data_IF_265482738977
#
_entry.id   IF_265482738977
#
_cell.length_a   1.000
_cell.length_b   1.000
_cell.length_c   1.000
_cell.angle_alpha   90.00
_cell.angle_beta   90.00
_cell.angle_gamma   90.00
#
_symmetry.space_group_name_H-M   'P 1'
#
loop_
_entity.id
_entity.type
_entity.pdbx_description
1 polymer ?
#
# COMPACT_ATOMS: atom_id res chain seq x y z
N UNK A 1 33.39 -36.15 31.40
CA UNK A 1 32.49 -36.26 30.65
C UNK A 1 31.26 -34.99 30.22
N UNK A 2 31.66 -34.60 29.15
CA UNK A 2 31.22 -33.39 29.30
C UNK A 2 29.97 -33.34 28.13
N UNK A 3 29.11 -32.45 28.64
CA UNK A 3 27.69 -32.52 28.40
C UNK A 3 27.72 -31.28 27.73
N UNK A 4 27.92 -29.95 27.07
CA UNK A 4 28.55 -28.81 26.93
C UNK A 4 26.92 -28.72 25.91
N UNK A 5 25.86 -28.22 26.29
CA UNK A 5 24.63 -27.57 25.68
C UNK A 5 24.56 -26.18 25.61
N UNK A 6 25.66 -26.34 24.44
CA UNK A 6 25.55 -25.04 23.78
C UNK A 6 23.81 -25.53 22.64
N UNK A 7 22.67 -24.69 23.40
CA UNK A 7 21.85 -24.40 22.59
C UNK A 7 22.38 -23.26 21.76
N UNK A 8 22.04 -23.42 19.65
CA UNK A 8 22.68 -22.84 19.09
C UNK A 8 21.35 -21.35 19.48
N UNK A 9 21.67 -20.42 20.05
CA UNK A 9 21.13 -19.23 20.08
C UNK A 9 21.05 -18.97 18.27
N UNK A 10 19.67 -19.21 17.62
CA UNK A 10 19.44 -18.52 16.30
C UNK A 10 19.94 -17.00 16.28
N UNK A 11 20.81 -17.03 15.25
CA UNK A 11 21.23 -15.07 14.51
C UNK A 11 19.85 -14.64 14.93
N UNK A 12 19.90 -13.65 16.17
CA UNK A 12 18.83 -12.60 16.10
C UNK A 12 18.54 -12.02 14.40
N UNK A 13 17.63 -11.92 13.86
CA UNK A 13 17.46 -11.67 12.44
C UNK A 13 17.97 -10.04 12.38
N UNK A 14 18.96 -9.83 11.45
CA UNK A 14 19.91 -8.75 11.71
C UNK A 14 19.11 -7.57 11.39
N UNK A 15 18.99 -6.60 11.92
CA UNK A 15 17.94 -5.27 11.66
C UNK A 15 18.25 -4.45 10.75
N UNK A 16 17.47 -4.28 9.59
CA UNK A 16 17.88 -3.36 8.72
C UNK A 16 18.35 -2.45 8.84
N UNK A 17 19.51 -1.67 8.37
CA UNK A 17 20.16 -0.46 9.17
C UNK A 17 19.45 0.99 9.05
N UNK A 18 18.64 0.76 7.63
CA UNK A 18 17.07 1.83 7.68
C UNK A 18 16.03 1.77 8.89
N UNK A 19 15.97 0.51 9.73
CA UNK A 19 14.97 0.22 10.60
C UNK A 19 15.96 0.52 12.02
N UNK A 20 16.75 0.67 11.61
CA UNK A 20 17.60 1.08 13.47
C UNK A 20 17.53 2.96 13.25
N UNK A 21 17.73 3.47 12.29
CA UNK A 21 17.25 4.61 12.58
C UNK A 21 16.53 5.23 12.39
N UNK A 22 15.14 4.14 11.95
CA UNK A 22 13.42 4.77 12.02
C UNK A 22 13.79 4.64 14.29
N UNK A 23 14.55 3.26 14.69
CA UNK A 23 14.15 3.14 16.01
C UNK A 23 15.03 4.99 16.83
N UNK A 24 15.90 5.09 16.28
CA UNK A 24 16.86 6.43 17.05
C UNK A 24 16.09 7.49 16.61
N UNK A 25 15.10 7.48 15.64
CA UNK A 25 14.29 8.65 15.58
C UNK A 25 13.08 9.00 16.18
N UNK A 26 12.88 7.92 17.27
CA UNK A 26 11.65 7.46 17.87
C UNK A 26 11.95 7.75 19.53
N UNK A 27 11.38 9.12 20.12
CA UNK A 27 11.17 9.27 21.79
C UNK A 27 10.25 8.94 21.90
N UNK A 28 9.73 7.80 23.33
CA UNK A 28 9.05 7.83 24.27
C UNK A 28 9.22 7.97 25.44
N UNK A 29 8.20 9.38 26.06
CA UNK A 29 8.31 9.64 27.40
C UNK A 29 7.72 8.23 28.38
N UNK A 30 8.93 8.37 29.62
CA UNK A 30 8.43 7.22 30.32
C UNK A 30 7.77 6.69 31.57
N UNK A 31 6.60 7.79 30.77
CA UNK A 31 5.17 7.57 30.87
C UNK A 31 4.18 7.45 30.59
N UNK A 32 4.38 7.27 28.97
CA UNK A 32 3.71 6.78 28.03
C UNK A 32 2.79 7.38 27.69
N UNK A 33 2.83 8.57 28.08
CA UNK A 33 1.58 9.71 27.91
C UNK A 33 1.93 10.67 26.67
N UNK A 34 3.57 10.60 25.94
CA UNK A 34 3.79 11.45 25.17
C UNK A 34 5.41 10.49 24.26
N UNK A 35 5.03 11.29 23.16
CA UNK A 35 6.35 10.72 22.27
C UNK A 35 6.20 11.15 21.29
N UNK A 36 7.86 11.17 20.43
CA UNK A 36 8.11 12.57 19.50
C UNK A 36 8.82 11.79 18.28
N UNK A 37 8.28 11.75 17.38
CA UNK A 37 8.96 10.90 15.86
C UNK A 37 9.19 12.02 14.95
N UNK A 38 10.74 12.07 15.04
CA UNK A 38 11.14 12.88 14.09
C UNK A 38 10.74 14.26 14.77
N UNK A 39 10.08 15.17 13.64
CA UNK A 39 9.32 16.31 14.19
C UNK A 39 8.30 16.78 14.79
N UNK A 40 7.58 15.43 14.84
CA UNK A 40 6.28 15.49 15.52
C UNK A 40 6.04 15.27 16.40
N UNK A 41 5.18 15.69 17.45
CA UNK A 41 5.15 15.21 19.13
C UNK A 41 3.63 14.89 19.30
N UNK A 42 3.10 13.50 19.14
CA UNK A 42 2.12 13.04 20.15
C UNK A 42 2.26 12.72 21.48
N UNK A 43 0.82 12.89 22.05
CA UNK A 43 0.43 12.91 23.47
C UNK A 43 -0.84 12.58 23.30
N UNK A 44 -1.14 11.98 24.64
CA UNK A 44 -2.53 10.89 24.68
C UNK A 44 -2.54 11.03 26.39
N UNK A 45 -4.02 11.13 26.31
CA UNK A 45 -5.11 11.07 27.78
C UNK A 45 -4.55 9.45 28.61
N UNK A 46 -3.74 8.34 28.13
CA UNK A 46 -3.63 7.13 28.45
C UNK A 46 -2.43 6.49 27.71
N UNK A 47 -1.54 5.64 28.51
CA UNK A 47 -0.55 4.73 28.06
C UNK A 47 -1.20 3.82 26.94
N UNK A 48 -2.65 3.48 26.99
CA UNK A 48 -3.08 2.76 25.95
C UNK A 48 -3.45 3.32 24.40
N UNK A 49 -3.71 4.61 24.67
CA UNK A 49 -3.87 5.32 23.62
C UNK A 49 -2.69 5.49 22.57
N UNK A 50 -1.34 5.40 23.63
CA UNK A 50 -0.57 5.78 22.74
C UNK A 50 -0.07 4.78 21.39
N UNK A 51 -0.20 3.79 21.26
CA UNK A 51 0.34 2.75 20.57
C UNK A 51 -0.32 2.84 19.16
N UNK A 52 -1.82 3.65 19.21
CA UNK A 52 -2.89 3.80 17.92
C UNK A 52 -1.57 4.83 17.20
N UNK A 53 -1.67 5.90 18.47
CA UNK A 53 -1.03 7.44 17.69
C UNK A 53 0.37 7.44 17.21
N UNK A 54 0.64 6.99 17.84
CA UNK A 54 2.37 6.53 17.80
C UNK A 54 2.36 5.70 16.60
N UNK A 55 1.67 5.09 16.13
CA UNK A 55 1.19 4.27 14.49
C UNK A 55 0.80 5.22 13.59
N UNK A 56 0.05 6.51 14.04
CA UNK A 56 0.07 7.12 13.00
C UNK A 56 0.90 8.11 12.47
N UNK A 57 1.70 8.42 13.57
CA UNK A 57 2.95 9.83 13.77
C UNK A 57 3.94 8.90 12.92
N UNK A 58 4.25 7.54 12.84
CA UNK A 58 4.93 6.94 12.47
C UNK A 58 4.64 6.72 10.82
N UNK A 59 3.29 6.59 10.23
CA UNK A 59 3.04 6.50 9.11
C UNK A 59 3.08 7.52 8.04
N UNK A 60 3.16 8.84 9.52
CA UNK A 60 2.69 10.14 8.38
C UNK A 60 4.25 10.67 8.54
N UNK A 61 5.46 10.17 9.51
CA UNK A 61 6.20 10.97 8.97
C UNK A 61 6.99 9.61 8.36
N UNK A 62 7.33 8.31 8.74
CA UNK A 62 8.24 7.45 8.00
C UNK A 62 7.57 6.94 6.38
N UNK A 63 6.55 6.76 6.51
CA UNK A 63 6.08 6.60 5.11
C UNK A 63 5.42 7.35 4.26
N UNK A 64 3.94 8.22 4.34
CA UNK A 64 3.27 9.01 3.64
C UNK A 64 4.05 9.95 3.13
N UNK A 65 5.21 10.47 4.22
CA UNK A 65 5.68 11.84 4.01
C UNK A 65 5.10 13.64 3.93
N UNK A 66 3.91 13.35 4.61
CA UNK A 66 2.87 14.52 4.27
C UNK A 66 2.90 15.44 5.93
N UNK A 67 2.74 16.74 5.65
CA UNK A 67 2.73 17.01 6.71
C UNK A 67 1.52 17.13 7.35
N UNK A 68 1.60 17.14 9.21
CA UNK A 68 0.57 16.78 9.71
C UNK A 68 -0.26 17.98 9.46
N UNK A 69 -1.76 17.92 9.26
CA UNK A 69 -2.85 18.77 9.53
C UNK A 69 -3.55 18.21 10.23
N UNK A 70 -4.07 18.75 11.65
CA UNK A 70 -5.15 18.74 12.61
C UNK A 70 -6.92 18.64 11.47
N UNK A 71 -6.50 19.90 11.00
CA UNK A 71 -7.50 20.21 10.50
C UNK A 71 -8.47 19.16 9.05
N UNK A 72 -7.06 18.23 8.60
CA UNK A 72 -7.04 17.13 7.28
C UNK A 72 -8.81 16.74 8.16
N UNK A 73 -9.49 16.30 7.14
CA UNK A 73 -10.44 15.18 7.38
C UNK A 73 -10.44 14.00 6.97
N UNK A 74 -10.07 12.72 7.40
CA UNK A 74 -10.26 11.64 6.62
C UNK A 74 -11.19 11.03 5.27
N UNK A 75 -11.12 10.92 4.11
CA UNK A 75 -11.75 10.89 2.97
C UNK A 75 -12.00 12.44 2.00
N UNK A 76 -11.50 13.52 3.00
CA UNK A 76 -11.57 15.12 1.77
C UNK A 76 -11.10 14.43 0.79
N UNK A 77 -11.64 15.15 -0.54
CA UNK A 77 -11.66 14.90 -1.88
C UNK A 77 -11.83 15.90 -2.60
N UNK A 78 -11.36 16.29 -3.51
CA UNK A 78 -11.29 17.45 -4.75
C UNK A 78 -11.72 16.93 -5.76
N UNK A 79 -12.91 17.70 -6.13
CA UNK A 79 -14.23 17.35 -7.12
C UNK A 79 -12.86 18.15 -8.83
N UNK A 80 -12.12 18.37 -8.71
CA UNK A 80 -11.90 19.15 -9.84
C UNK A 80 -10.36 18.33 -10.21
N UNK A 81 -9.64 17.83 -9.68
CA UNK A 81 -8.07 16.54 -9.45
C UNK A 81 -9.13 15.28 -10.03
N UNK A 82 -9.84 15.07 -8.81
CA UNK A 82 -10.51 13.58 -9.55
C UNK A 82 -11.38 13.99 -10.92
N UNK A 83 -12.08 14.80 -11.30
CA UNK A 83 -12.05 14.95 -12.64
C UNK A 83 -10.60 14.68 -13.55
N UNK A 84 -9.44 15.37 -13.07
CA UNK A 84 -8.65 15.82 -14.21
C UNK A 84 -8.37 13.98 -14.59
N UNK A 85 -8.24 13.09 -13.19
CA UNK A 85 -7.60 12.09 -13.07
C UNK A 85 -8.36 10.76 -13.50
N UNK A 86 -9.59 11.39 -13.81
CA UNK A 86 -11.09 10.69 -14.19
C UNK A 86 -10.92 10.58 -15.87
N UNK A 87 -9.93 11.94 -16.19
CA UNK A 87 -9.84 11.99 -17.55
C UNK A 87 -8.70 11.60 -17.85
N UNK A 88 -7.75 11.38 -17.22
CA UNK A 88 -6.60 10.53 -17.39
C UNK A 88 -6.63 9.02 -17.72
N UNK A 89 -7.80 7.86 -17.46
CA UNK A 89 -8.00 6.68 -17.35
C UNK A 89 -8.27 6.34 -18.77
N UNK A 90 -7.72 5.03 -19.57
CA UNK A 90 -7.69 4.94 -20.88
C UNK A 90 -8.75 4.41 -21.13
N UNK A 91 -9.67 3.41 -20.21
CA UNK A 91 -10.37 2.59 -20.25
C UNK A 91 -12.26 2.71 -19.39
N UNK A 92 -13.56 2.22 -19.73
CA UNK A 92 -14.23 2.59 -18.78
C UNK A 92 -14.50 1.58 -18.11
N UNK A 93 -14.34 0.31 -18.41
CA UNK A 93 -14.85 -0.85 -17.91
C UNK A 93 -13.65 -1.92 -17.05
N UNK A 94 -13.77 -2.16 -16.15
CA UNK A 94 -12.30 -3.65 -16.00
C UNK A 94 -13.73 -4.70 -15.99
N UNK A 95 -12.73 -5.69 -16.69
CA UNK A 95 -13.15 -6.88 -16.31
C UNK A 95 -13.39 -7.72 -15.05
N UNK A 96 -14.38 -8.52 -14.77
CA UNK A 96 -14.85 -9.08 -13.93
C UNK A 96 -15.04 -10.47 -13.67
N UNK A 97 -14.85 -11.54 -12.86
CA UNK A 97 -15.17 -12.67 -13.05
C UNK A 97 -16.11 -12.65 -11.80
N UNK A 98 -17.37 -13.14 -11.71
CA UNK A 98 -18.65 -12.91 -10.89
C UNK A 98 -19.67 -13.71 -10.38
N UNK A 99 -19.87 -14.20 -9.45
CA UNK A 99 -20.85 -15.16 -8.62
C UNK A 99 -22.09 -14.50 -9.28
N UNK A 100 -23.06 -15.45 -10.18
CA UNK A 100 -24.13 -14.90 -10.38
C UNK A 100 -25.20 -15.79 -9.60
N UNK A 101 -26.50 -14.91 -8.90
CA UNK A 101 -27.35 -15.04 -7.98
C UNK A 101 -28.41 -15.08 -8.62
N UNK A 102 -28.59 -14.14 -9.83
CA UNK A 102 -29.82 -14.10 -10.43
C UNK A 102 -29.32 -13.82 -12.16
N UNK A 103 -29.95 -15.35 -12.88
CA UNK A 103 -29.99 -14.48 -14.59
C UNK A 103 -31.30 -13.71 -15.03
N UNK A 104 -31.55 -13.35 -16.14
CA UNK A 104 -32.16 -13.03 -16.91
C UNK A 104 -33.73 -12.98 -16.56
N UNK A 105 -34.35 -12.04 -16.33
CA UNK A 105 -33.90 -10.48 -17.14
C UNK A 105 -32.93 -9.51 -16.24
N UNK A 106 -33.27 -9.82 -15.02
CA UNK A 106 -32.07 -9.17 -13.87
C UNK A 106 -31.55 -9.53 -13.47
N UNK A 107 -29.98 -9.86 -14.50
CA UNK A 107 -28.60 -9.99 -13.88
C UNK A 107 -28.29 -9.40 -12.72
N UNK A 108 -28.12 -10.45 -11.74
CA UNK A 108 -27.58 -9.70 -10.28
C UNK A 108 -26.22 -10.80 -10.25
N UNK A 109 -25.83 -10.07 -9.75
CA UNK A 109 -23.53 -10.68 -9.84
C UNK A 109 -23.10 -10.16 -8.35
N UNK A 110 -22.27 -11.11 -8.17
CA UNK A 110 -21.50 -10.48 -6.71
C UNK A 110 -19.78 -9.89 -7.22
N UNK A 111 -19.77 -8.63 -7.03
CA UNK A 111 -18.76 -7.84 -6.80
C UNK A 111 -18.26 -7.32 -5.48
N UNK A 112 -17.16 -7.67 -5.24
CA UNK A 112 -16.33 -6.91 -4.18
C UNK A 112 -17.62 -7.36 -2.67
N UNK A 113 -18.11 -8.53 -2.75
CA UNK A 113 -19.05 -9.47 -1.53
C UNK A 113 -20.64 -8.06 -1.74
N UNK A 114 -20.65 -7.56 -2.62
CA UNK A 114 -22.04 -6.97 -2.88
C UNK A 114 -22.87 -7.78 -3.61
N UNK A 115 -23.57 -7.96 -3.79
CA UNK A 115 -24.64 -8.15 -5.21
C UNK A 115 -25.40 -6.82 -6.04
N UNK A 116 -25.03 -6.79 -7.21
CA UNK A 116 -25.35 -5.34 -7.78
C UNK A 116 -26.61 -5.96 -9.08
N UNK A 117 -26.92 -5.07 -9.62
CA UNK A 117 -28.06 -5.39 -11.03
C UNK A 117 -27.10 -4.98 -11.87
N UNK A 118 -26.75 -5.63 -12.69
CA UNK A 118 -25.48 -5.33 -14.06
C UNK A 118 -26.64 -5.37 -15.40
N UNK A 119 -26.93 -4.78 -16.25
CA UNK A 119 -27.20 -4.79 -17.66
C UNK A 119 -26.91 -6.02 -17.85
N UNK A 120 -27.68 -6.73 -19.37
CA UNK A 120 -27.46 -7.91 -19.71
C UNK A 120 -26.13 -7.50 -20.57
N UNK A 121 -25.96 -6.10 -21.29
CA UNK A 121 -25.08 -5.69 -22.22
C UNK A 121 -23.69 -6.16 -21.89
N UNK A 122 -23.39 -5.77 -20.36
CA UNK A 122 -22.32 -5.58 -19.75
C UNK A 122 -21.61 -7.15 -19.04
N UNK A 123 -22.97 -8.31 -19.21
CA UNK A 123 -22.10 -9.67 -19.28
C UNK A 123 -21.63 -10.11 -20.33
N UNK A 124 -20.62 -10.57 -20.74
CA UNK A 124 -19.52 -10.54 -21.37
C UNK A 124 -19.69 -12.21 -21.96
N UNK A 125 -19.84 -13.03 -20.79
CA UNK A 125 -19.90 -14.39 -20.59
C UNK A 125 -20.45 -15.07 -19.63
N UNK A 126 -20.82 -16.36 -20.08
CA UNK A 126 -21.72 -16.96 -18.58
C UNK A 126 -20.62 -17.86 -18.54
N UNK A 127 -19.95 -18.10 -17.68
CA UNK A 127 -18.98 -19.57 -17.10
C UNK A 127 -20.11 -20.52 -16.88
N UNK A 128 -19.08 -21.47 -16.53
CA UNK A 128 -19.80 -22.77 -16.02
C UNK A 128 -20.24 -22.50 -14.52
N UNK A 129 -20.52 -23.72 -13.50
CA UNK A 129 -20.90 -23.36 -12.06
C UNK A 129 -21.43 -22.12 -11.61
N UNK A 130 -21.99 -21.63 -11.88
CA UNK A 130 -22.97 -20.22 -11.78
C UNK A 130 -21.81 -18.53 -11.59
N UNK A 131 -21.18 -18.63 -12.54
CA UNK A 131 -20.14 -17.47 -13.14
C UNK A 131 -20.68 -16.66 -14.18
N UNK A 132 -19.97 -15.83 -13.99
CA UNK A 132 -20.06 -14.83 -15.18
C UNK A 132 -18.74 -13.83 -15.28
N UNK A 133 -18.56 -13.28 -16.29
CA UNK A 133 -17.36 -12.49 -17.06
C UNK A 133 -18.34 -11.23 -17.30
N UNK A 134 -18.13 -10.54 -16.21
CA UNK A 134 -19.08 -8.91 -16.58
C UNK A 134 -17.95 -7.83 -16.63
N UNK A 135 -18.67 -6.76 -17.47
CA UNK A 135 -17.95 -5.02 -17.82
C UNK A 135 -18.25 -4.52 -16.05
N UNK A 136 -17.36 -4.41 -15.20
CA UNK A 136 -17.81 -2.93 -14.09
C UNK A 136 -17.31 -2.02 -14.66
N UNK A 137 -17.74 -0.80 -13.88
CA UNK A 137 -17.53 0.52 -13.59
C UNK A 137 -15.54 0.38 -13.33
N UNK A 138 -14.84 0.74 -13.96
CA UNK A 138 -13.17 0.94 -14.02
C UNK A 138 -13.23 1.81 -12.53
N UNK A 139 -13.41 2.58 -12.23
CA UNK A 139 -13.40 3.80 -11.76
C UNK A 139 -14.23 3.69 -10.65
N UNK A 140 -13.78 3.62 -9.11
CA UNK A 140 -14.49 4.12 -7.83
C UNK A 140 -14.04 4.61 -6.76
N UNK A 141 -14.93 5.79 -7.12
CA UNK A 141 -14.24 7.00 -6.12
C UNK A 141 -14.73 6.47 -4.58
N UNK A 142 -13.97 7.23 -3.82
CA UNK A 142 -14.31 6.90 -2.29
C UNK A 142 -14.22 5.46 -2.10
N UNK A 143 -13.67 4.63 -2.72
CA UNK A 143 -13.28 3.16 -2.28
C UNK A 143 -12.47 3.16 -1.37
N UNK A 144 -11.40 3.98 -1.46
CA UNK A 144 -10.12 4.21 -0.15
C UNK A 144 -10.54 5.81 0.28
N UNK A 145 -10.17 5.81 1.44
CA UNK A 145 -10.36 7.12 2.23
C UNK A 145 -9.25 8.27 1.67
N UNK A 146 -9.80 9.28 0.92
CA UNK A 146 -8.60 10.05 0.43
C UNK A 146 -8.26 10.14 -0.76
N UNK A 147 -8.58 8.93 -1.81
CA UNK A 147 -7.64 8.55 -2.71
C UNK A 147 -9.19 8.15 -4.16
N UNK A 148 -8.44 8.65 -5.51
CA UNK A 148 -9.41 8.16 -6.30
C UNK A 148 -8.35 6.84 -6.68
N UNK A 149 -9.73 5.98 -7.17
CA UNK A 149 -9.44 4.77 -7.45
C UNK A 149 -9.85 4.08 -9.05
N UNK A 150 -8.78 3.04 -9.59
CA UNK A 150 -9.05 2.60 -10.38
C UNK A 150 -8.89 1.14 -10.91
N UNK A 151 -9.35 0.17 -11.60
CA UNK A 151 -8.98 -0.98 -12.01
C UNK A 151 -8.31 -0.88 -13.46
N UNK A 152 -8.15 -1.93 -14.20
CA UNK A 152 -7.18 -2.42 -15.25
C UNK A 152 -8.68 -2.56 -16.01
N UNK A 153 -8.99 -2.59 -17.47
CA UNK A 153 -9.68 -2.87 -18.32
C UNK A 153 -9.42 -4.58 -18.15
N UNK A 154 -8.32 -5.49 -18.11
CA UNK A 154 -7.80 -6.84 -18.32
C UNK A 154 -8.28 -7.48 -17.00
N UNK A 155 -8.38 -6.46 -16.20
CA UNK A 155 -9.40 -6.72 -14.14
C UNK A 155 -8.35 -6.27 -13.59
N UNK A 156 -8.75 -6.48 -12.37
CA UNK A 156 -8.54 -6.10 -10.79
C UNK A 156 -7.50 -7.00 -9.93
N UNK A 157 -6.63 -6.43 -9.02
CA UNK A 157 -6.00 -7.01 -7.91
C UNK A 157 -7.38 -7.86 -7.28
N UNK A 158 -7.40 -8.88 -6.63
CA UNK A 158 -8.07 -9.83 -6.19
C UNK A 158 -7.67 -10.08 -4.83
N UNK A 159 -6.81 -10.14 -4.70
CA UNK A 159 -5.69 -10.63 -3.29
C UNK A 159 -5.73 -11.82 -3.08
N UNK A 160 -5.86 -12.57 -4.42
CA UNK A 160 -5.55 -14.55 -4.11
C UNK A 160 -4.02 -14.74 -3.87
N UNK A 161 -3.46 -14.07 -4.35
CA UNK A 161 -1.80 -14.18 -3.86
C UNK A 161 -1.32 -12.90 -3.89
N UNK A 162 0.29 -12.97 -3.50
CA UNK A 162 1.38 -12.31 -3.81
C UNK A 162 0.91 -10.87 -4.25
N UNK A 163 0.69 -9.18 -4.00
CA UNK A 163 0.65 -8.35 -4.48
C UNK A 163 1.84 -7.27 -4.30
N UNK A 164 2.27 -6.67 -5.06
CA UNK A 164 3.40 -5.63 -5.08
C UNK A 164 2.98 -4.77 -5.03
N UNK A 165 3.50 -3.56 -4.60
CA UNK A 165 3.18 -2.25 -4.09
C UNK A 165 4.18 -1.32 -5.02
N UNK A 166 3.95 -0.68 -6.24
CA UNK A 166 4.89 0.59 -6.25
C UNK A 166 4.19 1.87 -5.79
N UNK A 167 5.25 2.87 -5.28
CA UNK A 167 4.65 4.08 -4.67
C UNK A 167 5.81 4.87 -5.44
N UNK A 168 4.58 6.44 -5.62
CA UNK A 168 5.31 7.47 -6.10
C UNK A 168 5.09 9.15 -5.50
N UNK A 169 5.99 8.96 -5.04
CA UNK A 169 6.04 10.34 -4.65
C UNK A 169 6.22 11.94 -5.37
N UNK A 170 5.35 12.40 -5.05
CA UNK A 170 4.91 13.56 -5.85
C UNK A 170 5.08 14.84 -5.09
N UNK A 171 5.49 15.87 -5.34
CA UNK A 171 5.42 17.24 -4.89
C UNK A 171 4.15 18.11 -4.85
N UNK A 172 3.90 18.08 -5.91
CA UNK A 172 2.50 18.65 -5.92
C UNK A 172 1.26 18.02 -7.04
N UNK A 173 0.00 18.40 -6.56
CA UNK A 173 -0.68 17.98 -7.34
C UNK A 173 -1.20 18.09 -8.50
N UNK A 174 -0.65 19.11 -8.98
CA UNK A 174 -0.74 19.54 -10.25
C UNK A 174 -0.09 18.53 -11.38
N UNK A 175 0.82 17.18 -10.66
CA UNK A 175 1.46 16.65 -11.24
C UNK A 175 1.35 15.12 -11.36
N UNK A 176 0.13 14.91 -10.76
CA UNK A 176 -0.68 13.49 -10.51
C UNK A 176 -1.46 12.98 -11.55
N UNK A 177 -2.73 14.02 -12.77
CA UNK A 177 -3.26 13.91 -13.45
C UNK A 177 -2.32 12.87 -14.55
N UNK A 178 -1.22 13.85 -15.44
CA UNK A 178 -0.30 13.83 -16.33
C UNK A 178 0.18 12.33 -15.71
N UNK A 179 1.26 11.97 -14.87
CA UNK A 179 1.97 10.94 -14.51
C UNK A 179 0.85 9.80 -14.17
N UNK A 180 -0.43 10.05 -13.82
CA UNK A 180 -1.33 9.31 -13.79
C UNK A 180 -1.65 8.43 -14.94
N UNK A 181 -2.07 9.30 -16.00
CA UNK A 181 -2.70 9.06 -17.33
C UNK A 181 -1.55 8.35 -17.86
N UNK A 182 -0.28 8.24 -18.01
CA UNK A 182 0.94 8.04 -18.37
C UNK A 182 1.13 6.24 -17.94
N UNK A 183 1.15 6.35 -16.66
CA UNK A 183 1.50 5.00 -15.87
C UNK A 183 0.27 4.02 -16.57
N UNK A 184 -1.03 4.74 -16.42
CA UNK A 184 -2.09 3.74 -16.53
C UNK A 184 -2.34 3.26 -18.21
N UNK A 185 -1.64 3.78 -19.36
CA UNK A 185 -1.47 4.01 -20.67
C UNK A 185 -0.67 2.33 -21.12
N UNK A 186 0.70 2.79 -20.07
CA UNK A 186 1.88 1.65 -19.97
C UNK A 186 1.37 0.56 -19.60
N UNK A 187 0.29 0.78 -18.87
CA UNK A 187 -0.08 -0.85 -17.96
C UNK A 187 -1.14 -1.42 -19.12
N UNK A 188 -1.97 -0.59 -19.38
CA UNK A 188 -3.45 -1.42 -20.54
C UNK A 188 -2.04 -1.33 -21.72
N UNK A 189 -1.45 -1.10 -21.98
CA UNK A 189 -0.03 -1.41 -23.50
C UNK A 189 0.22 -2.75 -23.03
N UNK A 190 0.34 -2.76 -21.90
CA UNK A 190 0.80 -4.84 -21.72
C UNK A 190 -0.37 -5.59 -21.11
N UNK A 191 -1.37 -5.60 -20.83
CA UNK A 191 -2.85 -5.69 -21.34
C UNK A 191 -2.45 -6.94 -19.71
N UNK A 192 -2.26 -6.22 -18.96
CA UNK A 192 -2.25 -7.26 -17.52
C UNK A 192 -3.15 -6.15 -16.85
N UNK A 193 -3.70 -7.07 -15.29
CA UNK A 193 -5.08 -6.97 -14.69
C UNK A 193 -3.71 -5.81 -13.67
N UNK A 194 -4.44 -4.98 -13.07
CA UNK A 194 -4.13 -3.89 -12.12
C UNK A 194 -5.09 -3.31 -11.24
N UNK A 195 -4.59 -2.39 -10.28
CA UNK A 195 -5.34 -1.49 -9.54
C UNK A 195 -4.32 -0.43 -9.03
N UNK A 196 -4.96 1.18 -9.51
CA UNK A 196 -4.08 1.99 -8.96
C UNK A 196 -4.99 2.93 -8.39
N UNK A 197 -4.32 3.62 -7.70
CA UNK A 197 -5.02 4.89 -6.95
C UNK A 197 -4.13 6.20 -6.73
N UNK A 198 -4.56 7.01 -7.05
CA UNK A 198 -3.97 8.22 -6.69
C UNK A 198 -4.81 9.30 -5.33
N UNK A 199 -3.80 10.15 -4.92
CA UNK A 199 -4.70 10.88 -3.66
C UNK A 199 -5.32 11.81 -3.90
N UNK A 200 -6.62 12.27 -4.27
CA UNK A 200 -7.46 13.33 -4.25
C UNK A 200 -7.45 14.45 -3.21
N UNK A 201 -6.53 14.57 -2.40
CA UNK A 201 -6.92 15.93 -1.76
C UNK A 201 -5.34 16.60 -2.31
N UNK A 202 -5.47 17.98 -2.52
CA UNK A 202 -4.52 18.66 -2.71
C UNK A 202 -3.85 19.24 -1.66
N UNK A 203 -4.33 18.79 0.07
CA UNK A 203 -3.63 19.62 1.11
C UNK A 203 -2.61 18.61 1.77
N UNK A 204 -2.92 17.33 1.29
CA UNK A 204 -1.72 15.95 1.61
C UNK A 204 -0.61 16.34 0.96
N UNK A 205 -0.41 16.84 -0.03
CA UNK A 205 1.16 16.59 -0.88
C UNK A 205 1.91 18.14 -0.02
N UNK A 206 3.40 17.09 -0.35
CA UNK A 206 4.11 16.71 -0.77
C UNK A 206 3.44 15.35 -0.15
N UNK A 207 3.62 14.03 -0.93
CA UNK A 207 3.54 12.51 -0.37
C UNK A 207 4.08 11.69 -1.27
N UNK A 208 4.97 10.92 -0.35
CA UNK A 208 5.40 9.40 -1.17
C UNK A 208 5.04 8.63 -1.51
N UNK A 209 3.62 8.48 -1.36
CA UNK A 209 1.96 7.74 -1.48
C UNK A 209 1.35 8.07 -2.54
N UNK A 210 1.49 9.50 -3.30
CA UNK A 210 0.63 10.47 -4.11
C UNK A 210 -0.08 9.05 -5.14
N UNK A 211 0.32 8.41 -5.98
CA UNK A 211 0.00 7.42 -6.39
C UNK A 211 0.84 6.22 -5.77
N UNK A 212 -0.16 4.60 -6.14
CA UNK A 212 -0.09 3.69 -5.36
C UNK A 212 -0.28 2.36 -6.94
N UNK A 213 0.23 1.75 -7.51
CA UNK A 213 0.14 0.72 -8.03
C UNK A 213 -0.07 -0.62 -7.69
N UNK A 214 -0.77 -1.70 -7.74
CA UNK A 214 -1.24 -3.03 -7.29
C UNK A 214 -0.63 -3.90 -8.66
N UNK A 215 -0.39 -5.02 -8.07
CA UNK A 215 0.25 -5.78 -9.61
C UNK A 215 0.34 -7.19 -9.11
N UNK A 216 -0.50 -8.07 -9.61
CA UNK A 216 -0.19 -9.10 -9.00
C UNK A 216 0.70 -9.89 -10.22
N UNK A 217 0.60 -11.57 -9.67
CA UNK A 217 2.00 -12.24 -10.58
C UNK A 217 1.42 -12.14 -12.26
N UNK A 218 0.60 -11.79 -12.84
CA UNK A 218 0.46 -11.70 -13.86
C UNK A 218 0.74 -10.50 -14.27
N UNK A 219 1.01 -9.40 -13.90
CA UNK A 219 1.37 -7.70 -13.78
C UNK A 219 2.60 -7.66 -13.62
N UNK A 220 3.27 -8.15 -12.97
CA UNK A 220 4.98 -8.14 -12.37
C UNK A 220 5.77 -8.13 -13.77
N UNK A 221 5.50 -8.31 -15.04
CA UNK A 221 6.32 -8.24 -15.35
C UNK A 221 6.94 -6.72 -16.11
N UNK A 222 5.11 -6.11 -16.14
CA UNK A 222 5.04 -4.75 -16.69
C UNK A 222 5.68 -3.44 -15.54
N UNK A 223 6.07 -3.98 -14.65
CA UNK A 223 6.69 -3.29 -13.60
C UNK A 223 8.31 -2.11 -14.19
N UNK A 224 9.04 -2.74 -14.52
CA UNK A 224 10.01 -1.80 -15.55
C UNK A 224 9.56 -0.64 -16.47
N UNK A 225 8.47 -1.27 -17.52
CA UNK A 225 7.58 -0.51 -18.30
C UNK A 225 6.81 0.62 -17.16
N UNK A 226 6.39 0.48 -16.07
CA UNK A 226 5.36 1.52 -15.42
C UNK A 226 6.41 2.26 -14.29
N UNK A 227 7.78 1.90 -14.25
CA UNK A 227 8.95 2.31 -13.46
C UNK A 227 9.33 3.50 -14.60
N UNK A 228 9.26 3.30 -16.15
CA UNK A 228 9.89 3.93 -16.87
C UNK A 228 9.00 5.04 -17.63
N UNK A 229 8.02 4.94 -17.23
CA UNK A 229 6.41 5.44 -17.76
C UNK A 229 6.18 6.19 -16.46
N UNK A 230 6.12 5.99 -15.42
CA UNK A 230 6.15 7.38 -13.96
C UNK A 230 7.22 7.92 -14.27
N UNK A 231 9.20 7.51 -14.84
CA UNK A 231 9.74 8.52 -14.40
C UNK A 231 10.22 9.79 -15.16
N UNK A 232 9.48 9.39 -16.44
CA UNK A 232 9.16 10.48 -17.50
C UNK A 232 8.83 11.51 -17.66
N UNK A 233 7.83 11.97 -16.30
CA UNK A 233 7.22 12.77 -15.61
C UNK A 233 8.02 13.79 -14.83
N UNK A 234 7.56 14.89 -14.91
CA UNK A 234 8.28 16.03 -13.55
C UNK A 234 7.79 15.74 -12.14
N UNK A 235 7.99 16.35 -11.58
CA UNK A 235 7.49 16.68 -10.02
C UNK A 235 7.77 15.50 -8.82
N UNK A 236 8.45 14.71 -9.66
CA UNK A 236 8.92 13.67 -8.46
C UNK A 236 9.89 14.27 -7.53
N UNK A 237 10.05 13.92 -6.25
CA UNK A 237 10.93 14.08 -5.33
C UNK A 237 11.41 12.78 -4.82
N UNK A 238 12.60 13.08 -4.57
CA UNK A 238 14.43 12.08 -4.45
C UNK A 238 13.27 10.93 -3.56
N UNK A 239 12.84 11.62 -2.32
CA UNK A 239 12.57 10.71 -0.96
C UNK A 239 11.33 9.69 -1.16
N UNK A 240 11.71 8.36 -0.30
CA UNK A 240 10.53 7.14 -0.51
C UNK A 240 10.19 7.03 0.87
N UNK A 241 9.19 5.98 0.71
CA UNK A 241 8.67 5.59 2.19
C UNK A 241 10.17 4.91 2.88
N UNK A 242 10.40 5.00 3.95
CA UNK A 242 11.44 4.48 5.00
C UNK A 242 11.54 3.14 4.86
N UNK A 243 9.87 2.49 4.77
CA UNK A 243 9.79 1.09 5.01
C UNK A 243 9.69 0.60 3.62
N UNK A 244 9.36 1.05 2.40
CA UNK A 244 10.11 0.18 0.95
C UNK A 244 11.07 0.42 0.44
N UNK A 245 11.51 -0.46 -0.67
CA UNK A 245 12.30 -0.36 -1.21
C UNK A 245 12.48 0.68 -2.37
N UNK A 246 13.86 1.35 -2.64
CA UNK A 246 13.82 2.40 -3.28
C UNK A 246 14.34 1.37 -4.82
N UNK A 247 13.52 1.99 -5.43
CA UNK A 247 13.77 1.54 -7.33
C UNK A 247 14.36 2.70 -7.89
N UNK A 248 13.99 3.78 -7.71
CA UNK A 248 13.97 5.25 -8.39
C UNK A 248 14.23 6.37 -7.46
N UNK A 249 14.38 7.65 -8.25
CA UNK A 249 14.31 8.82 -7.46
C UNK A 249 12.46 9.28 -7.00
N UNK A 250 12.09 8.87 -5.99
CA UNK A 250 10.97 9.20 -5.37
C UNK A 250 9.98 7.51 -6.14
N UNK A 251 10.36 6.69 -6.18
CA UNK A 251 10.03 5.53 -6.62
C UNK A 251 10.19 4.55 -5.83
N UNK A 252 9.51 3.56 -5.22
CA UNK A 252 9.45 2.40 -4.15
C UNK A 252 8.63 1.40 -4.10
N UNK A 253 8.93 0.56 -4.10
CA UNK A 253 8.00 -0.97 -4.26
C UNK A 253 7.97 -1.61 -2.84
N UNK A 254 7.08 -2.60 -2.44
CA UNK A 254 6.81 -3.02 -1.45
C UNK A 254 5.76 -4.27 -1.86
N UNK A 255 6.01 -5.14 -1.01
CA UNK A 255 4.39 -6.56 -1.46
C UNK A 255 4.03 -6.17 -0.16
N UNK A 256 2.67 -6.40 -0.15
CA UNK A 256 1.12 -5.73 0.50
C UNK A 256 1.14 -6.77 1.70
N UNK A 257 0.90 -6.62 3.15
CA UNK A 257 0.97 -7.21 4.36
C UNK A 257 0.17 -7.99 4.01
N UNK A 258 1.09 -9.73 4.66
CA UNK A 258 0.35 -11.04 4.77
C UNK A 258 0.39 -11.03 6.38
N UNK A 259 -0.50 -10.48 6.82
CA UNK A 259 -0.69 -10.53 8.54
C UNK A 259 -1.99 -10.78 8.90
N UNK A 260 -2.91 -11.99 8.91
CA UNK A 260 -4.26 -12.21 9.61
C UNK A 260 -4.75 -12.35 11.24
N UNK A 261 -3.66 -11.29 11.75
CA UNK A 261 -3.77 -11.34 13.06
C UNK A 261 -5.03 -9.85 13.17
N UNK A 262 -6.05 -9.99 14.34
CA UNK A 262 -6.54 -9.12 14.53
C UNK A 262 -6.20 -7.77 14.98
N UNK A 263 -6.89 -6.64 13.81
CA UNK A 263 -6.54 -5.42 13.93
C UNK A 263 -5.27 -5.13 13.13
N UNK A 264 -4.73 -6.41 12.11
CA UNK A 264 -3.56 -6.26 11.44
C UNK A 264 -4.50 -5.91 9.87
N UNK A 265 -5.42 -6.78 9.96
CA UNK A 265 -6.30 -7.47 8.86
C UNK A 265 -6.73 -5.69 7.82
N UNK A 266 -6.73 -5.52 6.54
CA UNK A 266 -7.04 -4.52 5.84
C UNK A 266 -6.36 -3.18 5.77
N UNK A 267 -5.30 -2.99 7.02
CA UNK A 267 -4.24 -2.10 7.20
C UNK A 267 -3.60 -1.78 5.32
N UNK A 268 -3.28 -0.47 5.02
CA UNK A 268 -2.09 -0.28 4.03
C UNK A 268 -1.29 -0.83 4.95
N UNK A 269 -0.04 -0.87 3.66
CA UNK A 269 1.13 -0.90 4.14
C UNK A 269 1.81 -0.31 5.11
N UNK A 270 1.92 0.84 4.42
CA UNK A 270 2.32 1.93 5.41
C UNK A 270 1.69 1.89 7.20
N UNK A 271 0.50 1.65 7.23
CA UNK A 271 0.18 1.55 8.65
C UNK A 271 0.78 0.24 9.32
N UNK A 272 0.39 -0.85 8.35
CA UNK A 272 0.83 -1.84 8.70
C UNK A 272 2.39 -2.11 9.70
N UNK A 273 3.17 -1.62 8.35
CA UNK A 273 4.49 -1.22 9.11
C UNK A 273 5.06 -0.56 10.00
N UNK A 274 4.11 0.68 10.32
CA UNK A 274 4.14 1.55 11.23
C UNK A 274 3.68 0.99 12.76
N UNK A 275 2.33 0.48 12.88
CA UNK A 275 1.96 0.03 13.67
C UNK A 275 2.81 -1.22 14.61
N UNK A 276 3.42 -1.81 13.17
CA UNK A 276 4.24 -3.08 13.73
C UNK A 276 5.41 -2.81 14.66
N UNK A 277 6.08 -1.36 14.18
CA UNK A 277 6.93 -0.93 14.87
C UNK A 277 6.95 -0.11 16.41
N UNK A 278 5.80 0.57 16.43
CA UNK A 278 5.23 0.90 17.34
C UNK A 278 4.73 0.04 18.30
N UNK A 279 4.13 -0.86 18.20
CA UNK A 279 4.19 -2.05 18.77
C UNK A 279 5.16 -2.69 20.01
N UNK A 280 6.48 -2.78 18.76
CA UNK A 280 8.22 -3.41 19.24
C UNK A 280 8.38 -2.27 20.17
N UNK A 281 8.56 -0.92 20.04
CA UNK A 281 8.97 0.20 20.89
C UNK A 281 8.38 -0.26 22.20
N UNK A 282 7.20 0.34 22.01
CA UNK A 282 6.29 -0.10 23.58
C UNK A 282 6.05 -1.09 23.93
N UNK A 283 7.26 -2.44 23.58
CA UNK A 283 7.37 -3.42 24.54
C UNK A 283 8.37 -3.30 25.61
N UNK A 284 9.24 -2.41 25.17
CA UNK A 284 10.28 -1.73 26.24
C UNK A 284 11.75 -3.10 26.37
N UNK A 285 12.77 -2.99 26.94
CA UNK A 285 13.74 -3.72 27.04
C UNK A 285 14.35 -2.66 25.65
N UNK A 286 15.46 -3.50 24.91
CA UNK A 286 16.42 -3.65 24.06
C UNK A 286 15.41 -3.12 22.60
N UNK A 287 15.32 -1.82 22.42
CA UNK A 287 14.42 -1.65 20.92
C UNK A 287 15.02 -1.94 20.13
N UNK A 288 15.75 -2.69 19.64
CA UNK A 288 16.48 -3.33 18.33
C UNK A 288 15.76 -4.66 18.31
N UNK A 289 16.10 -5.45 19.76
CA UNK A 289 15.65 -6.74 19.12
C UNK A 289 14.14 -6.71 19.67
N UNK A 290 13.45 -5.80 20.64
CA UNK A 290 11.71 -5.80 20.20
C UNK A 290 11.20 -5.65 19.09
N UNK A 291 11.81 -4.92 18.31
CA UNK A 291 11.73 -4.53 17.19
C UNK A 291 11.68 -5.57 15.87
N UNK A 292 12.84 -6.25 16.01
CA UNK A 292 12.70 -7.36 15.22
C UNK A 292 12.16 -8.66 15.51
N UNK A 293 11.74 -8.54 16.96
CA UNK A 293 10.94 -9.66 17.39
C UNK A 293 9.36 -9.63 17.03
N UNK A 294 9.01 -8.31 17.03
CA UNK A 294 7.33 -7.69 16.41
C UNK A 294 7.22 -7.41 14.80
N UNK A 295 8.38 -7.37 14.00
CA UNK A 295 8.55 -7.69 12.59
C UNK A 295 8.69 -9.22 12.36
N UNK A 296 9.31 -10.28 13.09
CA UNK A 296 9.39 -11.38 12.29
C UNK A 296 8.04 -12.07 13.26
N UNK A 297 7.66 -11.44 14.36
CA UNK A 297 5.67 -11.85 14.64
C UNK A 297 4.69 -11.52 13.95
N UNK A 298 4.89 -10.31 12.93
CA UNK A 298 4.02 -10.30 12.15
C UNK A 298 4.14 -10.39 10.38
N UNK A 299 5.44 -11.41 10.32
CA UNK A 299 6.01 -12.28 9.07
C UNK A 299 6.14 -11.29 8.23
N UNK A 300 7.01 -10.00 9.12
CA UNK A 300 7.30 -9.43 8.15
C UNK A 300 9.50 -9.73 8.13
N UNK A 301 10.51 -9.32 6.76
CA UNK A 301 11.40 -9.55 7.65
C UNK A 301 12.02 -8.49 7.74
N UNK A 302 13.13 -8.43 9.63
CA UNK A 302 13.82 -7.42 9.70
C UNK A 302 14.69 -6.79 9.23
N UNK A 303 15.35 -7.67 8.22
CA UNK A 303 16.39 -7.52 7.22
C UNK A 303 16.12 -6.31 6.19
N UNK A 304 15.00 -6.83 5.74
CA UNK A 304 13.98 -5.85 4.43
C UNK A 304 12.70 -6.04 4.70
N UNK A 305 12.16 -4.58 5.70
CA UNK A 305 10.86 -4.31 5.77
C UNK A 305 9.63 -4.13 4.76
N UNK A 306 10.72 -3.69 3.59
CA UNK A 306 9.31 -3.67 2.61
C UNK A 306 8.54 -5.21 2.15
N UNK A 307 9.20 -6.53 2.39
CA UNK A 307 8.55 -7.32 2.22
C UNK A 307 8.54 -8.30 3.32
N UNK A 308 7.80 -9.58 2.85
CA UNK A 308 6.76 -10.35 4.13
C UNK A 308 7.74 -11.77 3.91
N UNK A 309 8.36 -12.09 4.71
CA UNK A 309 9.15 -13.51 4.72
C UNK A 309 8.75 -14.52 3.90
N UNK A 310 7.55 -14.81 3.36
CA UNK A 310 7.29 -15.49 2.20
C UNK A 310 6.92 -14.60 0.71
N UNK A 311 7.49 -13.32 1.01
CA UNK A 311 7.40 -12.45 -0.53
C UNK A 311 8.16 -13.19 -1.42
N UNK A 312 7.88 -13.45 -2.96
CA UNK A 312 8.52 -13.64 -4.21
C UNK A 312 9.41 -13.31 -4.02
N UNK A 313 10.99 -14.09 -4.66
CA UNK A 313 11.88 -13.16 -5.09
C UNK A 313 11.87 -12.34 -6.15
N UNK A 314 12.26 -11.14 -6.72
CA UNK A 314 11.95 -10.52 -7.82
C UNK A 314 13.50 -9.81 -8.55
N UNK A 315 13.24 -9.62 -9.78
CA UNK A 315 14.36 -8.06 -9.50
C UNK A 315 13.40 -7.13 -11.06
N UNK A 316 14.18 -6.23 -10.90
CA UNK A 316 13.88 -4.71 -11.32
C UNK A 316 15.34 -4.12 -11.67
N UNK A 317 15.79 -4.12 -13.37
CA UNK A 317 16.51 -3.52 -13.21
C UNK A 317 18.17 -3.78 -12.61
N UNK A 318 18.48 -4.97 -12.26
CA UNK A 318 19.17 -5.59 -11.26
C UNK A 318 18.79 -5.44 -9.99
N UNK A 319 18.13 -4.89 -9.52
CA UNK A 319 17.41 -4.46 -7.92
C UNK A 319 16.91 -5.71 -7.38
N UNK A 320 17.31 -6.30 -6.43
CA UNK A 320 16.28 -7.55 -5.90
C UNK A 320 15.34 -6.75 -5.06
N UNK A 321 13.89 -7.42 -5.40
CA UNK A 321 12.99 -7.54 -4.68
C UNK A 321 12.77 -8.77 -3.88
#
# INVERSE_FOLDING_TARGET
>A
MDGNSTAVLADAPALAPGLRSLIEAVDIAPDRLSARVGGRTVEVDSPRALWPALGTAMYEVFHSGHQHDPGMRPGMRDPGLERALTAGVPHRFTTALAKVHASEPDWVVELLDVRVKVPADRVVAVEGDGLAVVRADAIRPALSPGFFLCDGSAGTVLGAGPILRLYVHLADPVFTPPAWAGALTALEEAKVPYRAKAFSNPAGYPRRDAMVFYLEEQGWPALESLVTAVSAFPGRLEDTSRFARRVGPGLAVAWDPADDRPGMRRLSFGEHRARILAQGLLAGGDPAGAVAGAFAAAGIDPGEPFRNRTSPRLRIGGVPL
#
